data_IF_692095352621
#
_entry.id   IF_692095352621
#
_cell.length_a   1.000
_cell.length_b   1.000
_cell.length_c   1.000
_cell.angle_alpha   90.00
_cell.angle_beta   90.00
_cell.angle_gamma   90.00
#
_symmetry.space_group_name_H-M   'P 1'
#
loop_
_entity.id
_entity.type
_entity.pdbx_description
1 polymer ?
#
# COMPACT_ATOMS: atom_id res chain seq x y z
N UNK A 1 -8.33 -14.84 -11.29
CA UNK A 1 -7.39 -15.02 -9.67
C UNK A 1 -7.53 -13.54 -9.23
N UNK A 2 -8.54 -13.40 -8.79
CA UNK A 2 -8.14 -12.06 -7.43
C UNK A 2 -6.89 -11.58 -7.26
N UNK A 3 -6.20 -10.87 -6.84
CA UNK A 3 -5.43 -10.60 -6.49
C UNK A 3 -5.23 -10.99 -4.88
N UNK A 4 -6.21 -10.79 -3.91
CA UNK A 4 -6.42 -10.95 -2.75
C UNK A 4 -6.08 -12.48 -2.19
N UNK A 5 -6.52 -13.61 -3.91
CA UNK A 5 -6.47 -15.09 -3.42
C UNK A 5 -5.06 -15.55 -3.84
N UNK A 6 -4.21 -14.84 -4.55
CA UNK A 6 -3.08 -14.88 -5.21
C UNK A 6 -1.92 -14.66 -4.02
N UNK A 7 -1.96 -13.14 -2.94
CA UNK A 7 -1.41 -12.72 -1.83
C UNK A 7 -1.39 -13.84 -1.05
N UNK A 8 -2.23 -14.66 -0.57
CA UNK A 8 -2.90 -15.53 0.15
C UNK A 8 -2.09 -16.28 -0.66
N UNK A 9 -2.45 -17.35 -1.39
CA UNK A 9 -1.33 -18.39 -1.99
C UNK A 9 -0.14 -18.39 -1.67
N UNK A 10 0.33 -16.96 -2.01
CA UNK A 10 1.92 -17.04 -2.45
C UNK A 10 2.37 -16.37 -0.27
N UNK A 11 1.52 -16.13 0.27
CA UNK A 11 1.80 -16.25 1.91
C UNK A 11 2.12 -17.42 2.21
N UNK A 12 1.16 -18.81 2.23
CA UNK A 12 1.00 -19.97 2.30
C UNK A 12 1.70 -20.82 1.60
N UNK A 13 2.47 -20.13 0.46
CA UNK A 13 3.06 -21.39 -0.16
C UNK A 13 4.61 -21.18 0.28
N UNK A 14 4.84 -19.27 0.51
CA UNK A 14 6.45 -19.07 1.71
C UNK A 14 6.27 -20.02 3.45
N UNK A 15 5.23 -19.59 3.73
CA UNK A 15 5.16 -20.05 5.48
C UNK A 15 5.40 -21.93 5.17
N UNK A 16 5.13 -22.67 4.49
CA UNK A 16 5.05 -24.04 4.03
C UNK A 16 6.33 -24.20 3.67
N UNK A 17 6.70 -23.48 2.86
CA UNK A 17 8.11 -23.56 2.35
C UNK A 17 9.48 -23.26 2.84
N UNK A 18 9.19 -22.38 3.89
CA UNK A 18 10.29 -21.96 5.04
C UNK A 18 10.21 -22.85 6.18
N UNK A 19 8.83 -23.27 6.70
CA UNK A 19 8.21 -24.42 7.61
C UNK A 19 9.86 -25.19 8.15
N UNK A 20 10.67 -26.13 6.92
CA UNK A 20 11.71 -26.62 7.07
C UNK A 20 12.88 -26.27 7.82
N UNK A 21 12.96 -25.37 6.96
CA UNK A 21 14.42 -23.96 7.53
C UNK A 21 14.12 -23.58 8.85
N UNK A 22 13.22 -23.04 9.38
CA UNK A 22 13.01 -22.71 10.88
C UNK A 22 13.04 -23.69 11.59
N UNK A 23 12.42 -25.48 11.58
CA UNK A 23 12.70 -26.40 11.68
C UNK A 23 13.97 -26.74 12.23
N UNK A 24 14.72 -26.59 11.04
CA UNK A 24 16.24 -27.14 11.27
C UNK A 24 17.16 -26.11 11.83
N UNK A 25 17.01 -24.62 12.29
CA UNK A 25 17.69 -24.00 12.91
C UNK A 25 17.32 -23.78 14.47
N UNK A 26 15.97 -24.94 14.73
CA UNK A 26 15.60 -24.47 16.14
C UNK A 26 15.10 -23.34 16.63
N UNK A 27 13.79 -23.07 15.40
CA UNK A 27 13.02 -21.99 15.82
C UNK A 27 11.95 -22.90 16.49
N UNK A 28 11.29 -22.19 17.08
CA UNK A 28 9.67 -22.54 17.18
C UNK A 28 8.74 -22.09 16.67
N UNK A 29 7.87 -23.18 16.30
CA UNK A 29 6.48 -23.10 15.53
C UNK A 29 5.96 -21.48 15.73
N UNK A 30 5.82 -21.04 16.79
CA UNK A 30 5.24 -19.76 17.76
C UNK A 30 5.95 -18.86 16.90
N UNK A 31 7.08 -18.47 16.38
CA UNK A 31 7.73 -17.53 15.77
C UNK A 31 7.23 -17.57 14.42
N UNK A 32 7.16 -18.62 12.95
CA UNK A 32 6.56 -18.91 12.18
C UNK A 32 4.64 -18.44 12.09
N UNK A 33 4.27 -18.93 13.25
CA UNK A 33 3.05 -18.13 13.68
C UNK A 33 3.03 -16.94 13.38
N UNK A 34 3.70 -16.08 13.96
CA UNK A 34 4.06 -14.81 14.66
C UNK A 34 3.99 -14.08 13.50
N UNK A 35 5.27 -14.37 12.62
CA UNK A 35 5.54 -14.25 10.89
C UNK A 35 4.31 -14.27 9.93
N UNK A 36 3.71 -15.53 10.01
CA UNK A 36 2.80 -15.34 9.27
C UNK A 36 1.25 -14.22 9.93
N UNK A 37 1.15 -14.16 11.16
CA UNK A 37 0.14 -12.63 11.71
C UNK A 37 0.30 -11.70 11.27
N UNK A 38 1.35 -11.16 11.04
CA UNK A 38 2.58 -10.04 11.10
C UNK A 38 2.11 -9.65 9.40
N UNK A 39 2.41 -10.55 8.93
CA UNK A 39 2.54 -10.42 7.06
C UNK A 39 0.79 -10.27 6.89
N UNK A 40 0.10 -10.73 7.22
CA UNK A 40 -1.50 -10.78 6.92
C UNK A 40 -2.05 -9.35 7.47
N UNK A 41 -1.38 -8.84 8.80
CA UNK A 41 -1.89 -7.54 9.16
C UNK A 41 -0.74 -6.43 8.14
N UNK A 42 0.07 -7.00 7.98
CA UNK A 42 0.48 -5.80 7.10
C UNK A 42 -0.22 -5.54 5.96
N UNK A 43 -0.88 -6.40 4.88
CA UNK A 43 -0.89 -6.73 3.78
C UNK A 43 -2.09 -6.15 3.64
N UNK A 44 -3.53 -6.04 5.22
CA UNK A 44 -4.42 -5.36 5.33
C UNK A 44 -4.24 -3.55 5.40
N UNK A 45 -3.07 -3.78 6.03
CA UNK A 45 -2.35 -2.25 6.19
C UNK A 45 -2.53 -1.62 5.26
N UNK A 46 -1.51 -2.26 4.03
CA UNK A 46 -1.25 -1.42 3.15
C UNK A 46 -2.48 -1.34 1.46
N UNK A 47 -3.47 -2.15 2.10
CA UNK A 47 -4.28 -1.91 0.67
C UNK A 47 -5.46 -1.03 0.99
N UNK A 48 -5.67 -0.38 1.65
CA UNK A 48 -6.49 1.02 2.31
C UNK A 48 -5.77 2.72 2.67
N UNK A 49 -4.88 2.64 2.12
CA UNK A 49 -4.31 4.01 2.00
C UNK A 49 -4.38 4.79 0.46
N UNK A 50 -5.65 4.81 0.25
CA UNK A 50 -5.91 6.38 -0.75
C UNK A 50 -6.49 6.97 -0.64
N UNK A 51 -6.24 8.20 0.00
CA UNK A 51 -7.54 9.23 0.27
C UNK A 51 -7.96 9.85 -1.28
N UNK A 52 -9.15 10.08 -1.33
CA UNK A 52 -9.68 10.09 -2.58
C UNK A 52 -9.12 11.94 -2.65
N UNK A 53 -8.15 12.30 -3.23
CA UNK A 53 -7.85 13.18 -3.89
C UNK A 53 -8.91 13.89 -5.16
N UNK A 54 -10.34 14.33 -4.73
CA UNK A 54 -10.82 15.09 -5.64
C UNK A 54 -10.36 15.80 -6.48
N UNK A 55 -10.22 16.14 -7.64
CA UNK A 55 -9.58 17.03 -8.61
C UNK A 55 -10.78 18.03 -8.48
N UNK A 56 -10.45 19.00 -7.38
CA UNK A 56 -11.11 20.46 -7.67
C UNK A 56 -10.55 21.12 -9.23
N UNK A 57 -11.32 20.90 -10.06
CA UNK A 57 -11.37 21.93 -11.21
C UNK A 57 -11.45 23.03 -10.81
N UNK A 58 -10.86 23.86 -10.32
CA UNK A 58 -10.67 25.01 -10.36
C UNK A 58 -10.95 26.09 -12.01
N UNK A 59 -12.15 25.91 -12.52
CA UNK A 59 -12.18 26.96 -13.66
C UNK A 59 -12.37 28.10 -12.62
N UNK A 60 -11.91 29.15 -13.33
CA UNK A 60 -11.70 30.30 -12.76
C UNK A 60 -12.87 31.30 -13.33
N UNK A 61 -13.76 32.14 -12.11
CA UNK A 61 -15.18 32.23 -12.66
C UNK A 61 -14.84 33.52 -14.03
N UNK A 62 -16.57 33.85 -14.90
CA UNK A 62 -16.40 35.02 -14.89
C UNK A 62 -18.23 34.84 -15.38
N UNK A 63 -18.77 35.10 -14.30
CA UNK A 63 -19.94 36.06 -14.50
C UNK A 63 -21.41 35.49 -14.52
N UNK A 64 -22.76 36.07 -13.70
CA UNK A 64 -23.75 36.38 -14.10
C UNK A 64 -25.20 35.60 -14.61
N UNK A 65 -26.25 34.74 -13.58
CA UNK A 65 -27.18 35.47 -13.55
C UNK A 65 -28.01 34.21 -13.11
N UNK A 66 -28.63 34.96 -11.86
CA UNK A 66 -29.70 33.96 -10.82
C UNK A 66 -31.10 34.13 -11.45
N UNK A 67 -32.30 33.25 -11.17
CA UNK A 67 -32.43 32.79 -9.42
C UNK A 67 -33.15 30.94 -9.78
N UNK A 68 -33.43 30.45 -8.79
CA UNK A 68 -34.75 29.72 -8.57
C UNK A 68 -34.44 28.21 -7.76
N UNK A 69 -34.72 28.22 -6.57
CA UNK A 69 -35.40 27.61 -5.68
C UNK A 69 -35.08 25.84 -5.25
N UNK A 70 -34.37 26.02 -3.96
CA UNK A 70 -35.03 24.75 -3.07
C UNK A 70 -34.97 23.40 -3.17
N UNK A 71 -34.15 22.75 -2.19
CA UNK A 71 -34.47 22.12 -1.47
C UNK A 71 -33.53 21.47 -0.22
N UNK A 72 -33.44 21.45 1.29
CA UNK A 72 -32.91 20.93 1.89
C UNK A 72 -33.03 19.56 2.82
N UNK A 73 -32.49 18.93 3.47
CA UNK A 73 -32.74 17.82 4.87
C UNK A 73 -31.39 17.87 5.05
N UNK A 74 -31.10 17.60 5.80
CA UNK A 74 -30.38 17.69 7.24
C UNK A 74 -29.60 16.09 7.75
N UNK A 75 -28.35 15.76 7.80
CA UNK A 75 -28.28 15.39 8.89
C UNK A 75 -26.61 15.70 9.50
N UNK A 76 -27.05 16.31 10.89
CA UNK A 76 -26.65 16.54 12.09
C UNK A 76 -26.05 15.63 12.93
N UNK A 77 -24.74 14.87 13.09
CA UNK A 77 -24.17 15.04 14.36
C UNK A 77 -22.84 15.18 14.87
N UNK A 78 -22.88 15.74 15.91
CA UNK A 78 -21.42 16.25 16.27
C UNK A 78 -21.12 15.31 17.50
N UNK A 79 -19.84 15.83 17.93
CA UNK A 79 -19.12 14.91 19.14
C UNK A 79 -18.26 14.21 19.01
N UNK A 80 -16.71 14.69 19.84
CA UNK A 80 -16.13 14.92 20.87
C UNK A 80 -15.01 14.27 21.23
N UNK A 81 -13.94 15.11 21.35
CA UNK A 81 -12.44 14.39 21.94
C UNK A 81 -12.77 14.03 23.47
N UNK A 82 -12.12 13.36 24.69
CA UNK A 82 -12.17 13.32 25.19
C UNK A 82 -10.59 12.66 25.60
N UNK A 83 -9.67 12.99 26.67
CA UNK A 83 -8.36 12.70 26.85
C UNK A 83 -8.78 11.85 28.07
N UNK A 84 -7.55 10.76 28.51
CA UNK A 84 -7.50 10.17 29.71
C UNK A 84 -5.99 10.11 29.87
N UNK A 85 -6.23 10.90 31.60
CA UNK A 85 -4.80 10.66 32.17
C UNK A 85 -4.83 9.64 33.25
N UNK A 86 -3.87 9.38 33.72
CA UNK A 86 -3.04 8.76 34.93
C UNK A 86 -1.81 7.90 34.95
N UNK A 87 -0.99 8.93 35.48
CA UNK A 87 0.14 8.23 36.73
C UNK A 87 0.75 7.11 36.75
N UNK A 88 2.14 6.92 36.75
CA UNK A 88 3.28 6.40 37.88
C UNK A 88 3.44 4.65 38.19
N UNK A 89 4.64 4.36 37.06
CA UNK A 89 5.54 3.46 37.59
C UNK A 89 7.15 4.30 37.33
N UNK A 90 7.93 3.83 38.89
CA UNK A 90 9.18 3.96 39.14
C UNK A 90 10.22 2.88 38.67
N UNK A 91 10.89 3.35 37.49
CA UNK A 91 12.49 3.01 37.79
C UNK A 91 13.17 1.85 38.20
N UNK A 92 13.95 1.21 37.09
CA UNK A 92 15.14 0.79 37.11
C UNK A 92 15.89 0.49 35.84
N UNK A 93 17.47 1.31 36.11
CA UNK A 93 17.92 1.58 34.78
C UNK A 93 18.90 0.62 33.82
N UNK A 94 18.70 0.98 32.92
CA UNK A 94 20.18 0.74 31.76
C UNK A 94 20.51 -0.58 31.93
N UNK A 95 20.77 -1.56 30.95
CA UNK A 95 21.88 -1.65 29.84
C UNK A 95 21.88 -2.01 28.52
N UNK A 96 22.69 -1.13 28.07
CA UNK A 96 22.84 -1.21 26.46
C UNK A 96 22.02 -1.46 24.82
N UNK A 97 21.40 -0.72 24.87
CA UNK A 97 20.75 -0.50 23.77
C UNK A 97 21.80 0.20 22.53
N UNK A 98 22.39 -0.94 21.62
CA UNK A 98 23.29 -0.33 20.37
C UNK A 98 22.12 0.09 19.79
N UNK A 99 22.54 1.45 19.56
CA UNK A 99 21.33 2.68 19.02
C UNK A 99 21.60 1.81 17.06
N UNK A 100 20.86 1.12 16.95
CA UNK A 100 20.98 0.84 15.38
C UNK A 100 20.25 2.43 14.93
N UNK A 101 21.22 2.53 13.96
CA UNK A 101 21.03 4.10 13.30
C UNK A 101 19.83 3.46 12.52
N UNK A 102 19.13 4.37 13.15
CA UNK A 102 18.16 4.69 12.50
C UNK A 102 17.75 5.47 10.86
N UNK A 103 18.37 4.97 9.92
CA UNK A 103 18.67 5.49 8.89
C UNK A 103 17.76 5.46 8.30
N UNK A 104 16.50 6.03 7.39
CA UNK A 104 15.80 5.80 6.67
C UNK A 104 14.44 5.18 6.53
N UNK A 105 13.51 5.54 7.35
CA UNK A 105 11.74 5.11 7.47
C UNK A 105 11.20 5.98 6.47
N UNK A 106 11.86 7.35 6.14
CA UNK A 106 11.01 8.21 4.99
C UNK A 106 10.65 8.26 3.94
N UNK A 107 11.18 7.23 3.29
CA UNK A 107 11.78 6.59 2.01
C UNK A 107 10.33 5.45 2.04
N UNK A 108 9.88 4.72 2.40
CA UNK A 108 9.17 3.30 2.47
C UNK A 108 7.43 3.77 2.16
N UNK A 109 7.33 5.10 2.91
CA UNK A 109 5.76 5.66 3.00
C UNK A 109 5.65 6.26 1.61
N UNK A 110 6.23 6.75 0.90
CA UNK A 110 6.31 7.74 -0.52
C UNK A 110 6.06 5.83 -1.68
N UNK A 111 6.79 5.34 -1.56
CA UNK A 111 6.18 4.19 -2.66
C UNK A 111 4.77 4.00 -2.49
N UNK A 112 4.22 3.27 -1.04
CA UNK A 112 2.98 3.31 -1.30
C UNK A 112 1.94 3.74 -1.96
N UNK A 113 2.08 5.09 -2.25
CA UNK A 113 1.31 6.05 -2.66
C UNK A 113 1.81 6.39 -4.62
N UNK A 114 2.90 5.60 -4.99
CA UNK A 114 3.61 6.08 -6.26
C UNK A 114 3.30 4.75 -6.89
N UNK A 115 2.66 5.51 -7.91
CA UNK A 115 1.99 4.69 -9.35
C UNK A 115 2.90 3.34 -9.64
N UNK A 116 3.14 2.07 -9.72
CA UNK A 116 4.59 0.86 -9.93
C UNK A 116 3.85 -0.22 -10.58
N UNK A 117 4.61 -0.30 -11.60
CA UNK A 117 4.54 -1.96 -12.45
C UNK A 117 5.88 -2.34 -11.99
N UNK A 118 5.97 -3.65 -11.87
CA UNK A 118 6.32 -4.93 -11.53
C UNK A 118 6.42 -6.29 -12.34
N UNK A 119 7.09 -5.78 -13.68
CA UNK A 119 6.71 -7.43 -14.59
C UNK A 119 7.74 -7.78 -15.55
N UNK A 120 7.96 -9.08 -16.18
CA UNK A 120 8.70 -9.75 -17.16
C UNK A 120 8.47 -8.75 -18.40
N UNK A 121 9.58 -8.82 -19.08
CA UNK A 121 9.23 -8.13 -20.84
C UNK A 121 9.19 -9.35 -21.38
N UNK A 122 8.75 -9.08 -22.87
CA UNK A 122 8.45 -10.31 -24.11
C UNK A 122 9.54 -9.66 -24.99
N UNK A 123 9.46 -8.25 -25.01
CA UNK A 123 9.88 -7.31 -26.50
C UNK A 123 9.72 -6.40 -26.29
N UNK A 124 10.62 -5.24 -25.89
CA UNK A 124 11.04 -4.14 -26.32
C UNK A 124 10.94 -3.52 -27.64
N UNK A 125 10.62 -2.55 -28.38
CA UNK A 125 11.28 -2.11 -29.77
C UNK A 125 10.78 -0.83 -29.96
N UNK A 126 11.57 0.07 -30.56
CA UNK A 126 11.63 1.63 -30.83
C UNK A 126 11.33 1.98 -32.52
N UNK A 127 10.65 2.35 -32.97
CA UNK A 127 11.02 2.91 -34.41
C UNK A 127 10.60 4.42 -34.56
N UNK A 128 11.76 5.25 -34.60
CA UNK A 128 12.13 6.83 -34.45
C UNK A 128 12.02 7.08 -33.12
N UNK A 129 11.13 7.72 -32.46
CA UNK A 129 10.71 8.39 -31.36
C UNK A 129 9.61 7.45 -30.75
N UNK A 130 9.14 6.54 -31.38
CA UNK A 130 7.93 5.98 -30.70
C UNK A 130 8.42 4.10 -30.23
N UNK A 131 8.39 3.85 -29.21
CA UNK A 131 8.73 2.68 -28.44
C UNK A 131 7.13 1.75 -28.21
N UNK A 132 7.63 0.35 -27.70
CA UNK A 132 6.61 -0.40 -27.58
C UNK A 132 7.15 -1.15 -26.72
N UNK A 133 6.76 -1.80 -25.62
CA UNK A 133 6.97 -2.71 -24.91
C UNK A 133 5.63 -3.86 -24.62
N UNK A 134 6.13 -5.18 -24.91
CA UNK A 134 4.88 -6.46 -24.10
C UNK A 134 5.67 -6.52 -23.15
N UNK A 135 4.91 -6.50 -21.96
CA UNK A 135 5.23 -7.46 -20.64
C UNK A 135 4.13 -8.60 -20.51
N UNK A 136 4.93 -8.63 -19.00
CA UNK A 136 3.89 -10.34 -19.17
C UNK A 136 4.08 -10.43 -17.23
N UNK A 137 3.50 -11.39 -16.43
CA UNK A 137 3.26 -11.66 -15.37
C UNK A 137 3.37 -10.95 -14.25
N UNK A 138 2.75 -9.68 -14.67
CA UNK A 138 2.93 -8.47 -13.77
C UNK A 138 1.77 -8.36 -12.60
N UNK A 139 2.57 -7.33 -11.11
CA UNK A 139 1.75 -6.59 -10.79
C UNK A 139 2.17 -4.83 -10.95
N UNK A 140 0.65 -4.00 -10.56
CA UNK A 140 0.52 -3.18 -10.81
C UNK A 140 -0.24 -2.53 -10.12
N UNK A 141 0.34 -1.58 -8.94
CA UNK A 141 -0.23 -0.51 -8.61
C UNK A 141 -0.31 0.75 -9.04
N UNK A 142 -1.95 1.16 -9.09
CA UNK A 142 -2.01 2.28 -9.95
C UNK A 142 -3.25 2.97 -9.23
N UNK A 143 -2.85 4.11 -8.26
CA UNK A 143 -4.23 5.15 -7.46
C UNK A 143 -4.32 4.60 -6.48
N UNK A 144 -3.27 3.79 -5.98
CA UNK A 144 -3.33 2.81 -4.12
C UNK A 144 -4.28 1.63 -4.58
N UNK A 145 -4.54 1.26 -5.82
CA UNK A 145 -5.17 0.38 -6.11
C UNK A 145 -4.32 -1.14 -6.96
N UNK A 146 -4.19 -2.40 -6.32
CA UNK A 146 -3.56 -3.05 -6.75
C UNK A 146 -3.77 -4.22 -8.00
N UNK A 147 -3.43 -4.33 -9.13
CA UNK A 147 -4.03 -4.96 -10.36
C UNK A 147 -3.00 -6.09 -11.04
N UNK A 148 -3.29 -7.47 -11.30
CA UNK A 148 -2.60 -8.56 -11.97
C UNK A 148 -3.00 -8.20 -12.82
N UNK A 149 -1.37 -8.57 -13.98
CA UNK A 149 -2.09 -8.77 -15.51
C UNK A 149 -0.72 -10.27 -16.24
N UNK A 150 -1.78 -11.13 -16.70
CA UNK A 150 -1.21 -11.95 -17.10
C UNK A 150 0.02 -11.23 -18.71
N UNK A 151 -0.69 -10.47 -19.43
CA UNK A 151 0.16 -9.41 -20.40
C UNK A 151 -0.29 -8.34 -20.49
N UNK A 152 0.43 -7.21 -20.69
CA UNK A 152 0.08 -6.01 -20.90
C UNK A 152 1.53 -5.72 -22.04
N UNK A 153 0.79 -4.10 -22.83
CA UNK A 153 1.40 -3.85 -24.11
C UNK A 153 1.21 -2.10 -24.01
N UNK A 154 2.70 -1.64 -23.76
CA UNK A 154 2.52 0.13 -24.08
C UNK A 154 3.05 0.51 -25.14
N UNK A 155 2.96 1.80 -25.73
CA UNK A 155 3.28 2.43 -26.55
C UNK A 155 3.52 3.89 -26.11
N UNK A 156 4.75 4.16 -26.32
CA UNK A 156 5.32 6.00 -25.37
C UNK A 156 6.06 6.49 -26.70
N UNK A 157 6.27 7.90 -26.40
CA UNK A 157 6.73 8.63 -27.25
C UNK A 157 7.95 9.36 -26.66
N UNK A 158 9.13 9.07 -26.80
CA UNK A 158 10.85 9.81 -26.58
C UNK A 158 10.66 11.15 -27.08
#
# INVERSE_FOLDING_TARGET
MDVASLYLQVMNNVIDGVRGDFSSEQLDESVLESLASLWERKLLQSGSSAPERETNNDIAEKAVDEPGLVHNEKVNCSSEEQQISSAAVKGLKEDSAESLSSDSDEGLVDLCSSNLVLAQYDKVTRAKNKWKCTLKKGVMTLDGKDVLFGKASGEFLW
#
